data_IF_402573326610
#
_entry.id   IF_402573326610
#
_cell.length_a   1.000
_cell.length_b   1.000
_cell.length_c   1.000
_cell.angle_alpha   90.00
_cell.angle_beta   90.00
_cell.angle_gamma   90.00
#
_symmetry.space_group_name_H-M   'P 1'
#
loop_
_entity.id
_entity.type
_entity.pdbx_description
1 polymer ?
#
# COMPACT_ATOMS: atom_id res chain seq x y z
N UNK A 1 -22.75 -0.68 2.24
CA UNK A 1 -22.33 0.30 1.27
C UNK A 1 -20.88 0.59 0.94
N UNK A 2 -20.20 0.68 -0.24
CA UNK A 2 -19.45 0.98 -0.74
C UNK A 2 -19.36 1.93 -1.66
N UNK A 3 -18.35 3.20 -1.72
CA UNK A 3 -18.22 4.31 -2.60
C UNK A 3 -17.19 4.69 -3.20
N UNK A 4 -16.87 5.07 -4.51
CA UNK A 4 -15.22 4.89 -5.27
C UNK A 4 -14.86 6.05 -5.45
N UNK A 5 -14.02 7.08 -5.39
CA UNK A 5 -13.89 8.41 -5.62
C UNK A 5 -12.69 8.65 -5.78
N UNK A 6 -12.31 9.93 -7.09
CA UNK A 6 -10.49 10.35 -7.12
C UNK A 6 -9.98 10.83 -5.62
N UNK A 7 -8.93 9.99 -5.91
CA UNK A 7 -8.25 10.71 -4.64
C UNK A 7 -6.67 11.28 -5.03
N UNK A 8 -6.24 11.43 -6.50
CA UNK A 8 -5.22 12.07 -7.16
C UNK A 8 -4.62 11.35 -8.34
N UNK A 9 -3.96 12.07 -8.69
CA UNK A 9 -3.04 11.71 -9.57
C UNK A 9 -1.28 11.24 -9.50
N UNK A 10 -0.67 9.80 -9.20
CA UNK A 10 0.80 9.92 -9.30
C UNK A 10 2.00 11.08 -9.57
N UNK A 11 2.63 10.94 -9.51
CA UNK A 11 3.73 12.07 -10.54
C UNK A 11 4.30 11.48 -11.66
N UNK A 12 3.76 9.99 -12.01
CA UNK A 12 4.02 9.68 -12.83
C UNK A 12 2.59 9.54 -13.55
N UNK A 13 1.95 10.20 -13.87
CA UNK A 13 0.23 10.56 -14.25
C UNK A 13 -0.94 9.28 -14.26
N UNK A 14 -0.50 8.42 -13.36
CA UNK A 14 -1.83 7.20 -13.41
C UNK A 14 -2.78 8.03 -11.89
N UNK A 15 -3.86 7.56 -12.22
CA UNK A 15 -4.59 7.95 -11.71
C UNK A 15 -4.88 7.15 -10.40
N UNK A 16 -5.36 7.65 -8.82
CA UNK A 16 -5.10 6.94 -7.74
C UNK A 16 -7.17 7.17 -6.92
N UNK A 17 -7.39 6.38 -7.27
CA UNK A 17 -9.14 5.59 -6.60
C UNK A 17 -8.94 5.70 -4.83
N UNK A 18 -10.02 6.60 -4.30
CA UNK A 18 -10.27 5.34 -2.82
C UNK A 18 -11.75 5.11 -2.60
N UNK A 19 -11.40 4.14 -2.35
CA UNK A 19 -12.92 2.78 -2.35
C UNK A 19 -12.99 2.97 -0.32
N UNK A 20 -13.99 3.64 -0.21
CA UNK A 20 -14.80 3.82 1.17
C UNK A 20 -15.97 2.90 1.32
N UNK A 21 -15.70 1.95 2.35
CA UNK A 21 -16.58 0.82 2.53
C UNK A 21 -17.26 1.26 4.26
N UNK A 22 -18.55 1.38 4.32
CA UNK A 22 -18.91 1.72 5.84
C UNK A 22 -20.08 0.49 6.24
N UNK A 23 -20.02 0.36 6.95
CA UNK A 23 -21.06 -0.70 8.10
C UNK A 23 -21.34 -0.82 9.18
N UNK A 24 -22.28 -0.31 9.54
CA UNK A 24 -22.88 0.24 10.97
C UNK A 24 -21.66 1.52 11.50
N UNK A 25 -21.44 1.11 12.49
CA UNK A 25 -20.34 2.41 13.25
C UNK A 25 -18.43 2.38 12.63
N UNK A 26 -18.77 1.15 11.48
CA UNK A 26 -17.43 1.28 10.98
C UNK A 26 -17.18 2.02 9.53
N UNK A 27 -16.33 2.84 9.00
CA UNK A 27 -15.81 3.09 7.91
C UNK A 27 -14.45 2.80 7.69
N UNK A 28 -14.02 2.31 6.93
CA UNK A 28 -12.63 2.05 6.58
C UNK A 28 -12.18 2.75 4.97
N UNK A 29 -11.25 2.79 4.69
CA UNK A 29 -11.00 3.66 3.47
C UNK A 29 -10.06 2.92 2.79
N UNK A 30 -9.58 2.44 1.44
CA UNK A 30 -8.29 2.07 0.77
C UNK A 30 -8.43 2.56 -0.46
N UNK A 31 -6.93 2.85 -0.63
CA UNK A 31 -6.31 3.55 -1.45
C UNK A 31 -5.85 2.71 -2.91
N UNK A 32 -6.03 2.80 -3.60
CA UNK A 32 -5.14 2.09 -4.90
C UNK A 32 -3.90 1.82 -5.19
N UNK A 33 -3.11 2.74 -4.43
CA UNK A 33 -1.71 3.02 -4.45
C UNK A 33 -1.63 2.56 -3.48
N UNK A 34 -0.87 1.38 -3.86
CA UNK A 34 0.01 0.32 -2.49
C UNK A 34 -1.22 -0.66 -2.07
N UNK A 35 -2.40 -0.39 -2.50
CA UNK A 35 -3.67 -1.13 -1.86
C UNK A 35 -3.61 -0.47 -0.34
N UNK A 36 -3.44 0.98 -0.03
CA UNK A 36 -2.73 1.19 1.07
C UNK A 36 -4.42 1.91 1.71
N UNK A 37 -4.45 0.81 3.26
CA UNK A 37 -5.64 1.18 4.25
C UNK A 37 -5.06 2.67 4.74
N UNK A 38 -6.01 3.60 4.10
CA UNK A 38 -5.57 4.84 4.46
C UNK A 38 -6.43 5.26 5.59
N UNK A 39 -7.63 5.01 6.12
CA UNK A 39 -8.40 5.44 6.79
C UNK A 39 -9.37 4.26 7.86
N UNK A 40 -9.27 4.67 9.39
CA UNK A 40 -10.40 3.29 9.78
C UNK A 40 -11.06 4.38 10.76
N UNK A 41 -12.43 4.66 10.82
CA UNK A 41 -13.09 5.46 11.73
C UNK A 41 -14.04 4.47 12.59
N UNK A 42 -14.12 4.50 13.58
CA UNK A 42 -15.26 4.70 15.07
C UNK A 42 -16.51 5.20 15.21
N UNK A 43 -17.39 5.19 14.68
CA UNK A 43 -18.52 6.22 15.63
C UNK A 43 -18.43 6.32 17.05
N UNK A 44 -18.20 7.24 17.67
CA UNK A 44 -18.01 8.02 19.04
C UNK A 44 -16.41 7.78 19.54
N UNK A 45 -15.34 7.76 18.51
CA UNK A 45 -14.50 7.85 17.96
C UNK A 45 -13.94 9.25 17.44
N UNK A 46 -13.09 10.48 17.86
CA UNK A 46 -13.01 11.21 17.13
C UNK A 46 -12.09 11.53 16.31
N UNK A 47 -10.83 10.41 16.70
CA UNK A 47 -10.04 10.79 15.78
C UNK A 47 -9.80 9.31 14.85
N UNK A 48 -8.06 9.08 13.82
CA UNK A 48 -8.63 8.03 13.02
C UNK A 48 -7.83 7.16 13.53
N UNK A 49 -8.17 5.80 13.50
CA UNK A 49 -7.94 4.83 14.05
C UNK A 49 -6.54 4.39 13.51
N UNK A 50 -5.68 4.98 12.41
CA UNK A 50 -5.23 4.38 11.45
C UNK A 50 -4.01 5.90 11.54
N UNK A 51 -2.78 5.53 11.32
CA UNK A 51 -1.79 6.78 10.40
C UNK A 51 -1.45 6.98 9.08
N UNK A 52 -2.71 7.46 8.45
CA UNK A 52 -3.46 8.20 7.31
C UNK A 52 -2.86 9.67 7.13
N UNK A 53 -2.59 9.91 5.74
CA UNK A 53 -3.11 11.58 5.18
C UNK A 53 -4.19 10.92 4.26
N UNK A 54 -4.71 12.56 4.00
CA UNK A 54 -5.65 12.83 2.76
C UNK A 54 -4.61 12.87 1.25
N UNK A 55 -3.59 13.13 1.93
CA UNK A 55 -2.98 13.70 0.14
C UNK A 55 -1.51 12.27 -0.59
N UNK A 56 -2.15 12.62 -1.54
CA UNK A 56 -1.24 11.57 -2.23
C UNK A 56 0.37 11.33 -1.94
N UNK A 57 0.74 12.30 -2.21
CA UNK A 57 2.05 12.78 -2.41
C UNK A 57 3.03 12.11 -0.99
N UNK A 58 2.43 12.24 -0.14
CA UNK A 58 2.72 11.77 1.22
C UNK A 58 2.98 9.90 0.93
N UNK A 59 2.03 9.44 0.32
CA UNK A 59 2.43 8.01 -0.08
C UNK A 59 2.97 7.75 -1.51
N UNK A 60 3.64 8.41 -1.82
CA UNK A 60 4.76 8.75 -2.65
C UNK A 60 6.21 9.00 -1.78
N UNK A 61 6.61 9.06 -0.80
CA UNK A 61 7.07 9.66 -0.16
C UNK A 61 7.30 9.00 1.56
N UNK A 62 7.29 9.56 2.50
CA UNK A 62 7.36 9.13 3.97
C UNK A 62 6.30 8.08 3.92
N UNK A 63 5.08 8.20 3.62
CA UNK A 63 4.42 7.33 4.30
C UNK A 63 3.77 6.00 3.53
N UNK A 64 4.87 5.99 2.49
CA UNK A 64 4.96 4.78 1.57
C UNK A 64 4.78 3.68 1.95
N UNK A 65 4.83 3.07 3.16
CA UNK A 65 4.67 2.05 4.21
C UNK A 65 3.67 1.80 5.25
N UNK A 66 2.87 3.15 5.29
CA UNK A 66 1.71 3.11 6.48
C UNK A 66 0.45 2.36 5.35
N UNK A 67 -0.25 1.46 6.38
CA UNK A 67 -1.75 0.77 5.78
C UNK A 67 -0.90 0.29 4.21
N UNK A 68 -0.06 0.25 3.88
CA UNK A 68 0.22 -0.55 2.40
C UNK A 68 0.45 -1.73 2.23
N UNK A 69 0.00 -2.47 1.39
CA UNK A 69 0.15 -3.79 1.04
C UNK A 69 1.70 -3.97 0.60
N UNK A 70 2.16 -4.94 1.00
CA UNK A 70 3.58 -5.21 1.15
C UNK A 70 3.62 -6.93 0.47
N UNK A 71 4.17 -6.87 -0.68
CA UNK A 71 3.97 -8.17 -1.44
C UNK A 71 5.73 -7.84 -2.67
N UNK A 72 5.91 -9.16 -3.11
CA UNK A 72 5.65 -10.77 -3.05
C UNK A 72 6.24 -11.21 -1.27
N UNK A 73 7.48 -10.32 -1.22
CA UNK A 73 8.32 -10.43 0.22
C UNK A 73 8.23 -9.32 1.02
N UNK A 74 7.61 -10.07 2.46
CA UNK A 74 7.76 -8.97 3.70
C UNK A 74 8.60 -8.76 4.22
N UNK A 75 9.11 -7.84 4.86
CA UNK A 75 10.53 -8.20 5.78
C UNK A 75 11.96 -8.50 4.43
N UNK A 76 13.05 -8.92 5.29
CA UNK A 76 14.06 -9.39 4.85
C UNK A 76 14.54 -10.85 3.91
N UNK A 77 14.96 -10.56 2.92
CA UNK A 77 16.04 -11.70 2.29
C UNK A 77 17.03 -11.35 2.72
N UNK A 78 17.79 -12.32 3.21
CA UNK A 78 19.40 -12.50 3.88
C UNK A 78 20.42 -11.91 2.35
N UNK A 79 21.28 -11.08 2.28
CA UNK A 79 22.44 -10.81 1.41
C UNK A 79 21.30 -10.35 0.30
N UNK A 80 20.04 -10.11 -0.02
CA UNK A 80 19.62 -9.90 -0.83
C UNK A 80 19.26 -11.04 -2.28
N UNK A 81 19.10 -12.25 -1.58
CA UNK A 81 19.55 -13.44 -2.25
C UNK A 81 18.32 -14.47 -1.67
N UNK A 82 17.75 -15.15 -2.84
CA UNK A 82 16.88 -16.88 -2.41
C UNK A 82 17.01 -17.49 -3.24
N UNK A 83 16.91 -18.95 -3.02
CA UNK A 83 16.68 -20.07 -4.34
C UNK A 83 15.75 -20.54 -4.16
N UNK A 84 15.35 -20.47 -5.66
CA UNK A 84 13.83 -20.47 -6.43
C UNK A 84 13.71 -21.46 -7.17
N UNK A 85 13.35 -22.84 -6.72
CA UNK A 85 13.17 -23.79 -7.66
C UNK A 85 14.70 -24.39 -8.74
N UNK A 86 15.56 -24.24 -7.44
CA UNK A 86 16.71 -25.29 -7.81
C UNK A 86 17.90 -23.83 -8.31
N UNK A 87 17.46 -22.30 -8.30
CA UNK A 87 18.40 -21.75 -8.91
C UNK A 87 17.87 -20.53 -7.78
N UNK A 88 19.46 -19.87 -7.74
CA UNK A 88 19.74 -18.62 -6.98
C UNK A 88 19.52 -17.43 -7.65
N UNK A 89 18.50 -16.74 -6.94
CA UNK A 89 18.36 -15.29 -7.39
C UNK A 89 18.57 -14.36 -6.79
N UNK A 90 19.35 -13.32 -7.28
CA UNK A 90 19.84 -12.21 -6.70
C UNK A 90 18.74 -10.78 -7.05
N UNK A 91 18.11 -9.79 -5.59
CA UNK A 91 17.39 -9.25 -5.86
C UNK A 91 17.92 -7.89 -5.55
N UNK A 92 17.14 -6.50 -5.10
CA UNK A 92 17.86 -5.27 -4.91
C UNK A 92 18.13 -5.08 -3.25
N UNK A 93 19.22 -5.10 -3.04
CA UNK A 93 19.68 -4.84 -2.00
C UNK A 93 19.50 -3.57 -0.95
N UNK A 94 18.61 -2.68 -1.29
CA UNK A 94 17.31 -1.49 -0.62
C UNK A 94 18.16 -1.00 0.56
N UNK A 95 17.99 -2.29 1.55
CA UNK A 95 19.01 -2.02 2.82
C UNK A 95 20.26 -2.18 3.26
N UNK A 96 20.50 -0.95 3.37
CA UNK A 96 22.21 -1.20 3.71
C UNK A 96 23.22 -1.69 2.70
N UNK A 97 22.81 -1.95 1.34
CA UNK A 97 23.41 -2.22 0.43
C UNK A 97 23.94 -3.92 0.58
N UNK A 98 22.83 -4.61 1.58
CA UNK A 98 23.21 -6.25 2.12
C UNK A 98 21.52 -6.86 1.71
N UNK A 99 20.42 -6.32 2.21
CA UNK A 99 19.31 -6.91 2.36
C UNK A 99 18.26 -6.72 1.22
N UNK A 100 17.55 -7.49 0.95
CA UNK A 100 15.99 -6.95 0.32
C UNK A 100 15.42 -6.60 1.41
N UNK A 101 14.97 -5.39 1.64
CA UNK A 101 13.53 -5.21 2.35
C UNK A 101 12.26 -4.94 1.93
N UNK A 102 11.23 -5.54 2.11
CA UNK A 102 10.11 -5.06 1.79
C UNK A 102 10.17 -5.08 -0.33
N UNK A 103 10.90 -6.29 -1.03
CA UNK A 103 10.78 -6.92 -2.15
C UNK A 103 11.82 -4.99 -2.74
N UNK A 104 12.52 -4.36 -2.24
CA UNK A 104 12.85 -2.81 -2.87
C UNK A 104 11.70 -2.31 -3.68
N UNK A 105 12.36 -1.24 -4.65
CA UNK A 105 11.45 -0.81 -5.33
C UNK A 105 10.37 -1.50 -6.11
N UNK A 106 10.62 -2.74 -6.52
CA UNK A 106 9.55 -3.57 -6.92
C UNK A 106 8.27 -4.16 -6.40
N UNK A 107 8.52 -3.47 -5.09
CA UNK A 107 6.99 -4.36 -4.00
C UNK A 107 5.92 -3.49 -4.00
N UNK A 108 5.04 -4.49 -4.03
CA UNK A 108 3.51 -3.67 -4.59
C UNK A 108 3.18 -2.66 -3.85
N UNK A 109 3.94 -2.48 -2.67
CA UNK A 109 3.56 -0.97 -2.06
C UNK A 109 3.74 0.48 -2.97
N UNK A 110 4.31 0.01 -4.17
CA UNK A 110 4.87 1.53 -4.97
C UNK A 110 3.74 1.33 -5.98
N UNK A 111 3.16 0.17 -6.35
CA UNK A 111 2.13 0.12 -7.54
C UNK A 111 0.86 0.78 -7.35
N UNK A 112 -0.21 1.52 -8.45
CA UNK A 112 -1.14 1.65 -8.09
C UNK A 112 -1.82 -0.05 -8.97
N UNK A 113 -3.00 0.01 -8.08
CA UNK A 113 -3.77 -1.58 -7.97
C UNK A 113 -4.61 -1.24 -9.10
N UNK A 114 -5.53 -1.85 -9.99
CA UNK A 114 -6.77 -1.89 -10.44
C UNK A 114 -7.76 -2.44 -9.38
N UNK A 115 -9.02 -1.84 -9.58
CA UNK A 115 -10.29 -2.53 -8.57
C UNK A 115 -10.85 -3.41 -9.57
N UNK A 116 -11.10 -5.25 -9.74
CA UNK A 116 -11.46 -5.34 -10.19
C UNK A 116 -12.92 -5.78 -9.94
N UNK A 117 -13.45 -5.31 -8.96
CA UNK A 117 -15.09 -5.72 -8.64
C UNK A 117 -15.21 -4.78 -7.63
N UNK A 118 -16.45 -4.00 -7.56
CA UNK A 118 -17.21 -3.24 -6.14
C UNK A 118 -18.48 -3.49 -5.96
N UNK A 119 -19.07 -3.99 -4.69
CA UNK A 119 -20.32 -4.06 -4.72
C UNK A 119 -20.64 -3.75 -3.57
N UNK A 120 -22.02 -3.52 -3.05
CA UNK A 120 -22.52 -2.42 -1.48
C UNK A 120 -22.40 -3.90 -0.89
#
# INVERSE_FOLDING_TARGET
>A
MTNVTAFGTTAAGVEVKKITITKGDLTASIITKGATLQSVRLAGVDYDLTLGSDTLADYEGKMRHHGSLVAPVVNRLSDARAPIGGKTYQFEPNQSGKHTLHFGSNGTQHKVWDVAEVSD
#
